data_IF_846368424248
#
_entry.id   IF_846368424248
#
_cell.length_a   1.000
_cell.length_b   1.000
_cell.length_c   1.000
_cell.angle_alpha   90.00
_cell.angle_beta   90.00
_cell.angle_gamma   90.00
#
_symmetry.space_group_name_H-M   'P 1'
#
loop_
_entity.id
_entity.type
_entity.pdbx_description
1 polymer ?
#
# COMPACT_ATOMS: atom_id res chain seq x y z
N UNK A 1 -2.17 -28.78 21.13
CA UNK A 1 -0.94 -28.58 19.56
C UNK A 1 -1.86 -27.32 19.09
N UNK A 2 -1.88 -25.99 18.80
CA UNK A 2 -2.24 -25.12 17.92
C UNK A 2 -2.23 -25.18 16.78
N UNK A 3 -2.63 -25.44 15.24
CA UNK A 3 -2.55 -25.63 14.30
C UNK A 3 -2.25 -24.27 13.83
N UNK A 4 -1.02 -24.11 13.85
CA UNK A 4 -0.32 -23.03 13.06
C UNK A 4 -0.42 -23.02 11.59
N UNK A 5 -2.02 -21.81 11.02
CA UNK A 5 -2.51 -21.89 9.63
C UNK A 5 -1.51 -20.58 9.39
N UNK A 6 0.01 -21.39 9.15
CA UNK A 6 1.03 -20.19 8.32
C UNK A 6 0.95 -20.17 6.72
N UNK A 7 0.00 -20.34 6.47
CA UNK A 7 0.06 -19.97 4.80
C UNK A 7 -0.92 -19.25 4.37
N UNK A 8 -1.65 -17.87 5.40
CA UNK A 8 -2.99 -16.94 4.72
C UNK A 8 -2.17 -15.82 5.11
N UNK A 9 -1.46 -15.33 5.78
CA UNK A 9 -0.64 -13.78 5.74
C UNK A 9 -0.33 -12.96 4.32
N UNK A 10 -0.28 -13.76 3.54
CA UNK A 10 0.41 -12.87 2.12
C UNK A 10 -1.04 -12.13 1.38
N UNK A 11 -1.89 -13.03 2.54
CA UNK A 11 -3.52 -12.75 1.50
C UNK A 11 -4.61 -11.93 2.38
N UNK A 12 -4.30 -11.24 4.12
CA UNK A 12 -5.54 -11.06 4.72
C UNK A 12 -4.66 -9.94 4.84
N UNK A 13 -4.11 -8.48 4.55
CA UNK A 13 -4.27 -7.47 4.74
C UNK A 13 -4.23 -6.76 5.61
N UNK A 14 -5.39 -6.74 6.17
CA UNK A 14 -6.16 -6.07 7.41
C UNK A 14 -5.39 -6.80 8.61
N UNK A 15 -5.31 -8.19 8.83
CA UNK A 15 -4.64 -9.11 10.03
C UNK A 15 -3.26 -8.64 9.88
N UNK A 16 -2.25 -8.69 8.65
CA UNK A 16 -1.46 -8.60 8.71
C UNK A 16 -0.56 -6.90 8.91
N UNK A 17 -1.86 -5.90 8.74
CA UNK A 17 -1.77 -4.88 9.52
C UNK A 17 -1.79 -4.91 11.31
N UNK A 18 -2.55 -5.30 11.23
CA UNK A 18 -2.71 -5.43 12.88
C UNK A 18 -1.20 -6.36 13.55
N UNK A 19 -0.91 -6.91 12.98
CA UNK A 19 0.58 -7.64 13.19
C UNK A 19 1.58 -6.76 13.51
N UNK A 20 1.62 -5.91 12.12
CA UNK A 20 3.26 -5.30 12.28
C UNK A 20 2.77 -3.76 13.11
N UNK A 21 1.87 -3.34 13.02
CA UNK A 21 1.11 -2.56 14.31
C UNK A 21 1.82 -2.84 15.82
N UNK A 22 2.01 -3.80 15.89
CA UNK A 22 2.02 -4.40 17.19
C UNK A 22 3.60 -4.65 17.47
N UNK A 23 3.83 -5.77 16.49
CA UNK A 23 5.77 -5.76 16.23
C UNK A 23 6.49 -5.71 15.09
N UNK A 24 6.69 -4.39 14.59
CA UNK A 24 7.02 -4.21 12.76
C UNK A 24 8.26 -5.12 12.78
N UNK A 25 9.18 -4.96 13.26
CA UNK A 25 10.24 -5.78 13.34
C UNK A 25 10.13 -7.24 12.68
N UNK A 26 9.03 -7.79 13.73
CA UNK A 26 9.37 -9.50 13.30
C UNK A 26 8.42 -9.65 12.30
N UNK A 27 8.00 -8.51 11.24
CA UNK A 27 6.62 -8.68 9.97
C UNK A 27 7.26 -8.20 8.88
N UNK A 28 8.75 -7.72 9.40
CA UNK A 28 9.38 -7.17 7.77
C UNK A 28 9.21 -7.79 6.23
N UNK A 29 9.22 -9.21 6.26
CA UNK A 29 9.94 -9.84 5.14
C UNK A 29 8.28 -10.12 5.17
N UNK A 30 7.23 -9.87 4.97
CA UNK A 30 6.09 -10.03 4.87
C UNK A 30 5.70 -8.49 4.33
N UNK A 31 6.09 -7.93 4.85
CA UNK A 31 5.78 -6.08 4.49
C UNK A 31 6.44 -5.86 3.26
N UNK A 32 7.80 -6.35 3.03
CA UNK A 32 8.87 -6.44 1.68
C UNK A 32 7.55 -6.96 0.81
N UNK A 33 7.19 -8.14 1.28
CA UNK A 33 6.48 -9.18 -0.07
C UNK A 33 5.38 -8.23 -1.13
N UNK A 34 4.63 -7.76 0.21
CA UNK A 34 3.63 -6.75 -0.22
C UNK A 34 3.98 -5.60 -0.81
N UNK A 35 5.28 -4.71 -0.23
CA UNK A 35 5.33 -3.74 -1.10
C UNK A 35 6.13 -4.31 -2.40
N UNK A 36 6.82 -5.54 -3.31
CA UNK A 36 7.02 -5.87 -4.22
C UNK A 36 5.77 -5.78 -4.81
N UNK A 37 4.50 -6.46 -4.29
CA UNK A 37 3.61 -6.58 -4.85
C UNK A 37 2.93 -5.62 -5.05
N UNK A 38 2.98 -4.25 -4.40
CA UNK A 38 2.50 -2.67 -4.91
C UNK A 38 3.45 -2.66 -6.09
N UNK A 39 4.69 -2.61 -6.32
CA UNK A 39 5.35 -2.25 -7.30
C UNK A 39 5.34 -2.54 -8.43
N UNK A 40 5.25 -4.02 -8.64
CA UNK A 40 4.55 -4.52 -9.35
C UNK A 40 3.15 -4.45 -9.94
N UNK A 41 2.22 -3.98 -9.37
CA UNK A 41 0.93 -3.56 -9.62
C UNK A 41 1.09 -1.92 -10.16
N UNK A 42 2.03 -1.05 -9.46
CA UNK A 42 2.17 -0.09 -9.91
C UNK A 42 2.73 0.06 -11.32
N UNK A 43 3.74 -0.95 -11.74
CA UNK A 43 3.70 -0.94 -13.44
C UNK A 43 3.09 -1.30 -14.26
N UNK A 44 2.02 -2.54 -13.60
CA UNK A 44 1.12 -2.67 -14.86
C UNK A 44 0.09 -1.29 -14.59
N UNK A 45 -0.29 -0.88 -13.46
CA UNK A 45 -1.00 0.56 -13.72
C UNK A 45 -0.32 1.37 -14.36
N UNK A 46 0.63 1.44 -14.55
CA UNK A 46 1.43 2.91 -15.62
C UNK A 46 1.13 2.27 -17.15
N UNK A 47 1.26 0.99 -17.74
CA UNK A 47 1.11 0.40 -18.84
C UNK A 47 -0.58 0.73 -19.04
N UNK A 48 -1.20 0.26 -18.24
CA UNK A 48 -3.19 0.36 -18.62
C UNK A 48 -3.43 1.35 -17.74
N UNK A 49 -3.42 2.18 -17.55
CA UNK A 49 -3.87 3.26 -16.46
C UNK A 49 -5.24 3.66 -16.52
N UNK A 50 -6.26 3.44 -17.72
CA UNK A 50 -7.84 3.22 -17.33
C UNK A 50 -8.34 1.91 -17.04
N UNK A 51 -8.09 0.58 -16.75
CA UNK A 51 -8.35 -0.34 -15.74
C UNK A 51 -8.09 -0.04 -14.38
N UNK A 52 -9.46 0.17 -14.19
CA UNK A 52 -9.52 -0.17 -12.38
C UNK A 52 -8.71 -1.25 -11.68
N UNK A 53 -7.35 -1.09 -10.93
CA UNK A 53 -7.31 -1.60 -10.06
C UNK A 53 -7.78 -1.90 -8.78
N UNK A 54 -8.48 -2.92 -8.16
CA UNK A 54 -8.95 -3.14 -6.85
C UNK A 54 -7.90 -3.64 -6.18
N UNK A 55 -6.77 -4.01 -6.35
CA UNK A 55 -5.76 -4.75 -5.82
C UNK A 55 -4.89 -3.32 -5.41
N UNK A 56 -4.54 -2.69 -6.40
CA UNK A 56 -3.73 -1.20 -6.13
C UNK A 56 -4.06 -0.70 -5.30
N UNK A 57 -5.44 -0.41 -5.10
CA UNK A 57 -6.08 0.34 -4.37
C UNK A 57 -6.13 -0.20 -2.70
N UNK A 58 -5.95 -1.50 -2.65
CA UNK A 58 -5.99 -2.31 -1.36
C UNK A 58 -4.66 -1.94 -0.36
N UNK A 59 -3.58 -2.47 -2.05
CA UNK A 59 -1.96 -2.28 -1.67
C UNK A 59 -1.92 -0.87 -0.92
N UNK A 60 -1.94 0.48 -1.48
CA UNK A 60 -2.13 1.57 -1.03
C UNK A 60 -2.28 1.94 0.07
N UNK A 61 -3.60 1.49 0.40
CA UNK A 61 -4.37 1.63 1.71
C UNK A 61 -3.50 1.19 2.37
N UNK A 62 -2.89 -0.28 2.16
CA UNK A 62 -2.64 -1.08 3.38
C UNK A 62 -1.15 -0.11 3.97
N UNK A 63 -0.27 -0.11 2.44
CA UNK A 63 1.20 0.97 2.87
C UNK A 63 0.52 1.99 3.59
N UNK A 64 -0.21 3.08 3.50
CA UNK A 64 -0.66 4.30 3.60
C UNK A 64 -1.12 3.99 5.47
N UNK A 65 -1.35 2.57 5.90
CA UNK A 65 -1.84 2.38 7.43
C UNK A 65 -0.71 1.96 8.13
N UNK A 66 0.29 1.69 7.54
CA UNK A 66 2.01 0.99 8.12
C UNK A 66 2.74 1.85 7.92
N UNK A 67 2.61 2.97 6.93
CA UNK A 67 3.57 4.12 7.03
C UNK A 67 4.62 4.70 8.01
N UNK A 68 4.33 4.53 9.15
CA UNK A 68 4.36 4.91 10.57
C UNK A 68 5.42 3.77 11.18
N UNK A 69 5.47 2.61 10.85
CA UNK A 69 5.96 1.42 11.42
C UNK A 69 7.32 1.01 10.62
N UNK A 70 7.08 1.75 8.79
CA UNK A 70 8.60 1.54 8.51
C UNK A 70 8.72 3.22 7.58
N UNK A 71 8.71 4.00 8.23
CA UNK A 71 8.99 4.80 7.79
C UNK A 71 10.58 5.27 6.43
N UNK A 72 11.89 4.41 6.84
CA UNK A 72 13.07 4.23 5.61
C UNK A 72 12.59 3.61 4.51
N UNK A 73 11.62 3.11 4.56
CA UNK A 73 11.47 2.24 3.20
C UNK A 73 9.98 3.17 2.65
N UNK A 74 8.73 3.95 3.26
CA UNK A 74 7.71 4.68 2.87
C UNK A 74 7.87 5.98 2.83
N UNK A 75 9.00 6.64 3.08
CA UNK A 75 9.65 7.91 2.68
C UNK A 75 9.19 8.54 1.34
N UNK A 76 9.17 7.44 0.25
CA UNK A 76 9.09 8.09 -0.96
C UNK A 76 7.58 7.80 -1.30
N UNK A 77 7.60 6.97 -0.53
CA UNK A 77 5.95 6.48 -1.17
C UNK A 77 4.52 8.11 -1.00
N UNK A 78 4.51 9.07 -0.41
CA UNK A 78 3.74 10.22 -0.91
C UNK A 78 4.34 10.87 -2.07
N UNK A 79 5.57 10.85 -2.24
CA UNK A 79 5.43 11.26 -3.76
C UNK A 79 5.52 10.54 -4.53
N UNK A 80 5.29 9.38 -4.87
CA UNK A 80 4.74 8.53 -5.64
C UNK A 80 3.61 8.50 -6.14
N UNK A 81 2.57 8.53 -4.88
CA UNK A 81 1.12 8.84 -4.83
C UNK A 81 0.97 10.07 -5.64
N UNK A 82 1.64 11.74 -5.17
CA UNK A 82 1.32 12.86 -5.86
C UNK A 82 2.00 12.02 -7.69
N UNK A 83 2.90 11.69 -7.95
CA UNK A 83 3.52 11.56 -9.64
C UNK A 83 2.01 10.39 -10.04
N UNK A 84 1.77 8.96 -9.20
CA UNK A 84 0.56 8.61 -10.04
C UNK A 84 -0.90 9.40 -10.19
N UNK A 85 -1.09 10.38 -9.32
CA UNK A 85 -2.19 11.17 -9.49
C UNK A 85 -1.83 12.57 -10.66
N UNK A 86 -0.47 12.73 -10.68
CA UNK A 86 -0.29 13.64 -11.97
C UNK A 86 -0.46 12.91 -13.22
N UNK A 87 -0.06 12.01 -13.46
CA UNK A 87 -0.71 11.29 -14.63
C UNK A 87 -2.07 11.30 -14.82
N UNK A 88 -1.49 11.52 -16.46
CA UNK A 88 -2.96 12.09 -17.20
C UNK A 88 -4.40 11.60 -16.64
N UNK A 89 -4.61 12.87 -15.59
CA UNK A 89 -6.10 13.20 -15.07
C UNK A 89 -7.15 12.77 -15.68
N UNK A 90 -7.22 12.73 -16.68
CA UNK A 90 -8.51 12.26 -17.45
C UNK A 90 -8.47 10.09 -17.85
N UNK A 91 -7.52 9.74 -17.65
CA UNK A 91 -7.43 8.27 -17.73
C UNK A 91 -7.54 7.84 -16.25
N UNK A 92 -7.06 8.27 -15.11
CA UNK A 92 -7.42 7.82 -13.81
C UNK A 92 -8.73 7.12 -13.53
N UNK A 93 -8.61 6.36 -12.86
CA UNK A 93 -10.06 5.83 -12.27
C UNK A 93 -10.48 6.64 -11.22
N UNK A 94 -11.91 6.80 -11.06
CA UNK A 94 -12.29 8.25 -10.40
C UNK A 94 -11.95 7.20 -8.90
N UNK A 95 -12.37 6.49 -8.38
CA UNK A 95 -12.53 5.32 -7.32
C UNK A 95 -10.56 5.44 -6.69
N UNK A 96 -10.01 4.94 -7.72
CA UNK A 96 -8.47 4.64 -7.48
C UNK A 96 -7.84 6.13 -7.28
N UNK A 97 -8.37 7.30 -8.21
CA UNK A 97 -7.80 8.52 -7.40
C UNK A 97 -8.41 9.01 -6.23
N UNK A 98 -9.68 8.77 -5.42
CA UNK A 98 -10.21 8.76 -4.35
C UNK A 98 -9.52 7.74 -3.39
N UNK A 99 -8.83 6.89 -3.59
CA UNK A 99 -8.18 6.12 -3.05
C UNK A 99 -6.87 6.58 -2.51
N UNK A 100 -6.25 7.06 -3.36
CA UNK A 100 -4.81 7.93 -3.26
C UNK A 100 -5.00 9.07 -2.78
N UNK A 101 -5.95 9.82 -3.01
CA UNK A 101 -6.45 11.24 -2.20
C UNK A 101 -6.03 10.24 -0.40
N UNK A 102 -7.27 9.82 -0.71
CA UNK A 102 -7.10 9.00 1.10
C UNK A 102 -5.71 8.67 1.95
N UNK A 103 -5.20 7.86 1.17
CA UNK A 103 -3.84 7.35 1.26
C UNK A 103 -2.89 9.18 1.86
N UNK A 104 -2.73 10.05 0.84
CA UNK A 104 -2.24 11.04 1.23
C UNK A 104 -2.65 11.28 2.46
N UNK A 105 -3.64 11.47 2.40
CA UNK A 105 -4.30 12.10 4.28
C UNK A 105 -4.42 11.06 5.50
N UNK A 106 -3.64 10.29 4.98
CA UNK A 106 -3.88 8.89 6.20
C UNK A 106 -2.09 8.83 6.65
N UNK A 107 -1.37 9.45 5.38
CA UNK A 107 -0.17 9.36 5.55
C UNK A 107 0.58 11.22 6.20
N UNK A 108 0.01 12.12 5.64
CA UNK A 108 -0.07 13.66 6.49
C UNK A 108 -0.28 13.15 8.08
N UNK A 109 -1.43 12.39 8.54
CA UNK A 109 -2.04 12.43 9.81
C UNK A 109 -0.47 12.14 10.31
N UNK A 110 0.25 10.53 10.14
CA UNK A 110 0.73 10.10 10.38
C UNK A 110 2.39 10.85 10.63
N UNK A 111 2.41 12.21 9.93
CA UNK A 111 3.41 12.65 10.11
C UNK A 111 4.46 12.03 8.96
N UNK A 112 4.08 11.29 7.80
CA UNK A 112 5.25 10.88 6.81
C UNK A 112 4.79 11.99 5.32
N UNK A 113 5.71 12.81 5.67
CA UNK A 113 5.54 13.64 4.69
C UNK A 113 6.90 13.96 3.85
#
# INVERSE_FOLDING_TARGET
MSSRNNNKLPINLPQLQNLIKRDPPAYIKEFLQQYNHYKSNVEIFKLQPNKPSKELAELVMFMAQIGHCYPEHLSNFPQELKDLLSYNHTVLDPDLRMTFCKALILLRKNNID
#
